data_IF_114484581327
#
_entry.id   IF_114484581327
#
_cell.length_a   1.000
_cell.length_b   1.000
_cell.length_c   1.000
_cell.angle_alpha   90.00
_cell.angle_beta   90.00
_cell.angle_gamma   90.00
#
_symmetry.space_group_name_H-M   'P 1'
#
loop_
_entity.id
_entity.type
_entity.pdbx_description
1 polymer ?
#
# COMPACT_ATOMS: atom_id res chain seq x y z
N UNK A 1 9.13 34.97 14.78
CA UNK A 1 8.43 34.82 13.35
C UNK A 1 9.32 34.26 12.52
N UNK A 2 9.00 33.51 11.50
CA UNK A 2 10.04 32.88 10.52
C UNK A 2 9.84 33.61 9.30
N UNK A 3 11.55 33.90 8.92
CA UNK A 3 11.44 34.55 8.09
C UNK A 3 11.28 34.21 6.54
N UNK A 4 11.29 34.98 5.46
CA UNK A 4 10.72 34.80 4.17
C UNK A 4 11.32 33.66 3.53
N UNK A 5 12.70 33.84 3.77
CA UNK A 5 13.62 32.93 3.59
C UNK A 5 13.19 31.21 4.45
N UNK A 6 13.18 31.21 5.45
CA UNK A 6 12.05 29.99 6.48
C UNK A 6 11.09 29.54 5.67
N UNK A 7 10.12 30.26 5.02
CA UNK A 7 9.00 29.64 4.22
C UNK A 7 9.41 29.40 3.22
N UNK A 8 9.99 29.95 2.29
CA UNK A 8 10.51 29.37 1.21
C UNK A 8 11.14 28.30 1.28
N UNK A 9 12.08 27.62 2.22
CA UNK A 9 12.86 26.62 1.98
C UNK A 9 12.07 25.04 2.67
N UNK A 10 10.78 25.82 3.33
CA UNK A 10 10.04 24.96 4.31
C UNK A 10 9.01 24.47 2.72
N UNK A 11 8.84 25.22 2.49
CA UNK A 11 8.04 24.82 0.94
C UNK A 11 8.46 24.29 -0.28
N UNK A 12 9.63 24.58 -0.26
CA UNK A 12 10.13 23.40 -1.01
C UNK A 12 10.65 22.19 -1.14
N UNK A 13 10.98 22.29 0.61
CA UNK A 13 10.94 20.76 1.46
C UNK A 13 9.24 19.89 0.93
N UNK A 14 8.30 20.40 1.26
CA UNK A 14 7.15 19.64 0.93
C UNK A 14 6.47 19.19 -0.09
N UNK A 15 6.97 20.49 -1.36
CA UNK A 15 6.75 19.86 -2.69
C UNK A 15 7.74 18.62 -3.40
N UNK A 16 8.58 18.65 -2.66
CA UNK A 16 9.72 17.36 -3.27
C UNK A 16 9.14 16.15 -2.36
N UNK A 17 8.91 16.51 -1.29
CA UNK A 17 8.32 15.12 -0.28
C UNK A 17 7.23 14.81 -1.26
N UNK A 18 6.20 15.47 -1.58
CA UNK A 18 4.88 15.67 -1.72
C UNK A 18 5.35 14.82 -3.16
N UNK A 19 5.88 15.48 -4.23
CA UNK A 19 6.21 14.66 -5.87
C UNK A 19 6.90 13.27 -5.45
N UNK A 20 7.64 12.83 -4.33
CA UNK A 20 7.92 11.90 -3.86
C UNK A 20 7.06 10.54 -3.58
N UNK A 21 6.34 11.14 -2.83
CA UNK A 21 4.75 10.04 -2.48
C UNK A 21 4.28 9.79 -3.87
N UNK A 22 4.07 11.23 -4.65
CA UNK A 22 3.14 10.57 -5.83
C UNK A 22 3.56 9.66 -6.65
N UNK A 23 5.19 9.51 -6.87
CA UNK A 23 5.93 8.90 -7.76
C UNK A 23 6.15 7.64 -7.18
N UNK A 24 6.23 7.22 -6.13
CA UNK A 24 5.63 5.74 -5.37
C UNK A 24 4.53 5.19 -5.15
N UNK A 25 3.41 5.83 -4.90
CA UNK A 25 2.03 6.11 -5.31
C UNK A 25 1.80 5.27 -6.65
N UNK A 26 2.21 6.14 -7.96
CA UNK A 26 2.09 5.53 -9.30
C UNK A 26 2.48 4.50 -9.59
N UNK A 27 3.61 4.00 -9.59
CA UNK A 27 4.50 3.51 -9.43
C UNK A 27 4.06 2.13 -8.91
N UNK A 28 3.50 2.14 -7.80
CA UNK A 28 3.25 0.90 -7.07
C UNK A 28 1.95 0.26 -7.41
N UNK A 29 0.87 1.37 -7.85
CA UNK A 29 -0.30 0.95 -8.91
C UNK A 29 -0.49 0.55 -10.11
N UNK A 30 0.86 1.03 -10.98
CA UNK A 30 1.15 0.37 -12.17
C UNK A 30 1.41 -0.89 -11.68
N UNK A 31 2.68 -1.08 -11.18
CA UNK A 31 2.51 -2.83 -10.56
C UNK A 31 1.25 -3.32 -10.46
N UNK A 32 0.47 -3.15 -9.49
CA UNK A 32 -0.40 -3.97 -9.35
C UNK A 32 -1.52 -4.01 -10.22
N UNK A 33 -1.69 -2.89 -10.97
CA UNK A 33 -2.70 -2.95 -12.38
C UNK A 33 -1.65 -3.76 -13.26
N UNK A 34 -0.65 -4.08 -13.62
CA UNK A 34 0.01 -5.50 -14.63
C UNK A 34 -0.35 -6.69 -14.14
N UNK A 35 -0.50 -7.10 -12.69
CA UNK A 35 -0.62 -8.31 -11.93
C UNK A 35 -1.90 -8.81 -12.71
N UNK A 36 -3.31 -8.15 -12.31
CA UNK A 36 -4.37 -7.53 -11.97
C UNK A 36 -4.82 -8.16 -13.80
N UNK A 37 -4.06 -6.89 -14.64
CA UNK A 37 -4.51 -7.15 -15.98
C UNK A 37 -4.24 -8.54 -16.79
N UNK A 38 -2.87 -8.90 -16.36
CA UNK A 38 -1.83 -9.77 -17.05
C UNK A 38 -2.94 -10.74 -16.57
N UNK A 39 -3.43 -11.30 -15.47
CA UNK A 39 -3.92 -12.36 -15.26
C UNK A 39 -5.65 -12.25 -15.83
N UNK A 40 -5.81 -11.50 -16.38
CA UNK A 40 -7.34 -11.29 -17.13
C UNK A 40 -6.62 -11.49 -18.23
N UNK A 41 -6.07 -11.08 -19.30
CA UNK A 41 -5.72 -11.44 -20.53
C UNK A 41 -5.23 -12.79 -21.12
N UNK A 42 -4.68 -13.49 -19.78
CA UNK A 42 -4.05 -14.35 -20.12
C UNK A 42 -5.10 -15.29 -19.48
N UNK A 43 -6.16 -15.54 -19.38
CA UNK A 43 -7.14 -16.10 -18.83
C UNK A 43 -6.97 -16.91 -17.19
N UNK A 44 -5.86 -16.22 -16.99
CA UNK A 44 -5.14 -16.72 -15.69
C UNK A 44 -6.35 -16.69 -14.30
N UNK A 45 -7.38 -16.49 -14.18
CA UNK A 45 -8.29 -16.16 -13.12
C UNK A 45 -8.95 -17.68 -12.83
N UNK A 46 -9.26 -18.05 -13.48
CA UNK A 46 -9.37 -19.25 -13.13
C UNK A 46 -8.35 -20.29 -12.87
N UNK A 47 -7.30 -20.39 -13.85
CA UNK A 47 -5.85 -21.50 -12.73
C UNK A 47 -5.92 -20.83 -11.54
N UNK A 48 -5.57 -19.62 -11.37
CA UNK A 48 -5.36 -19.01 -9.76
C UNK A 48 -6.41 -19.52 -8.88
N UNK A 49 -7.44 -19.30 -9.15
CA UNK A 49 -8.59 -20.31 -8.00
C UNK A 49 -8.53 -21.60 -8.25
N UNK A 50 -8.45 -22.45 -8.85
CA UNK A 50 -7.76 -24.00 -8.78
C UNK A 50 -6.27 -23.86 -8.00
N UNK A 51 -5.51 -22.80 -8.51
CA UNK A 51 -4.34 -22.91 -7.55
C UNK A 51 -4.98 -23.01 -6.13
N UNK A 52 -5.77 -21.72 -5.48
CA UNK A 52 -5.90 -21.57 -4.10
C UNK A 52 -6.59 -22.72 -3.25
N UNK A 53 -7.98 -23.07 -4.31
CA UNK A 53 -8.55 -24.58 -4.15
C UNK A 53 -6.97 -25.77 -3.47
N UNK A 54 -6.72 -25.95 -4.26
CA UNK A 54 -5.21 -26.99 -3.84
C UNK A 54 -4.71 -26.51 -2.68
N UNK A 55 -4.97 -24.99 -2.28
CA UNK A 55 -4.24 -24.82 -0.91
C UNK A 55 -5.03 -24.90 0.00
N UNK A 56 -6.59 -25.24 -0.06
CA UNK A 56 -7.43 -25.36 1.15
C UNK A 56 -8.52 -24.35 0.99
N UNK A 57 -8.52 -23.12 0.28
CA UNK A 57 -9.15 -22.46 -0.03
C UNK A 57 -10.90 -22.58 -0.75
N UNK A 58 -11.43 -23.32 0.12
CA UNK A 58 -12.97 -23.43 -0.26
C UNK A 58 -13.40 -23.05 -1.64
N UNK A 59 -13.03 -21.84 -1.72
CA UNK A 59 -14.22 -20.92 -2.99
C UNK A 59 -13.09 -19.96 -3.40
N UNK A 60 -11.78 -21.02 -3.80
CA UNK A 60 -10.53 -20.35 -4.62
C UNK A 60 -11.02 -19.50 -5.73
N UNK A 61 -11.87 -20.12 -6.63
CA UNK A 61 -12.03 -19.12 -8.19
C UNK A 61 -13.11 -17.40 -7.29
N UNK A 62 -13.70 -18.05 -6.29
CA UNK A 62 -14.79 -16.25 -5.74
C UNK A 62 -12.96 -15.35 -5.39
N UNK A 63 -12.13 -15.95 -4.59
CA UNK A 63 -10.99 -15.48 -4.14
C UNK A 63 -10.06 -15.10 -5.25
N UNK A 64 -9.64 -15.35 -5.81
CA UNK A 64 -9.39 -15.01 -7.38
C UNK A 64 -9.80 -13.80 -8.00
N UNK A 65 -11.10 -14.04 -8.06
CA UNK A 65 -11.75 -13.03 -9.01
C UNK A 65 -11.95 -11.84 -7.92
N UNK A 66 -11.78 -11.92 -6.72
CA UNK A 66 -12.06 -10.61 -5.93
C UNK A 66 -10.57 -9.99 -6.03
N UNK A 67 -9.73 -10.52 -6.15
CA UNK A 67 -8.07 -10.44 -5.52
C UNK A 67 -7.76 -9.88 -7.05
N UNK A 68 -7.77 -10.44 -8.12
CA UNK A 68 -7.70 -9.72 -9.69
C UNK A 68 -8.84 -8.17 -9.74
N UNK A 69 -10.05 -8.34 -9.49
CA UNK A 69 -10.96 -7.05 -9.36
C UNK A 69 -10.20 -5.91 -7.86
N UNK A 70 -9.93 -6.65 -6.97
CA UNK A 70 -9.13 -5.44 -6.15
C UNK A 70 -8.08 -5.05 -7.06
N UNK A 71 -7.15 -5.42 -7.48
CA UNK A 71 -6.38 -5.34 -7.97
C UNK A 71 -6.26 -4.11 -9.39
N UNK A 72 -7.17 -4.91 -9.86
CA UNK A 72 -7.47 -3.72 -11.10
C UNK A 72 -8.33 -2.02 -10.92
N UNK A 73 -9.33 -2.79 -9.66
CA UNK A 73 -10.18 -1.24 -9.64
C UNK A 73 -9.38 -0.23 -8.76
N UNK A 74 -8.44 -1.19 -7.30
CA UNK A 74 -7.82 -0.63 -6.36
C UNK A 74 -6.67 0.44 -7.17
N UNK A 75 -5.88 -0.04 -8.24
CA UNK A 75 -4.77 0.25 -8.87
C UNK A 75 -5.26 2.11 -9.56
N UNK A 76 -6.88 1.91 -10.14
CA UNK A 76 -7.26 3.33 -10.68
C UNK A 76 -7.48 3.98 -9.54
N UNK A 77 -7.50 3.48 -8.19
CA UNK A 77 -7.92 4.31 -7.49
C UNK A 77 -6.89 5.02 -6.98
N UNK A 78 -5.85 4.02 -6.03
CA UNK A 78 -4.27 4.20 -6.04
C UNK A 78 -3.88 6.07 -6.73
N UNK A 79 -4.28 5.57 -7.98
CA UNK A 79 -3.49 6.44 -9.66
C UNK A 79 -4.31 8.40 -8.71
N UNK A 80 -5.62 7.99 -8.74
CA UNK A 80 -6.78 8.87 -8.24
C UNK A 80 -6.39 9.28 -6.86
N UNK A 81 -5.62 8.92 -6.08
CA UNK A 81 -5.40 9.36 -4.90
C UNK A 81 -7.00 9.21 -3.67
N UNK A 82 -7.31 8.39 -3.87
CA UNK A 82 -8.58 7.74 -3.19
C UNK A 82 -8.44 6.38 -2.72
N UNK A 83 -9.22 5.75 -1.55
CA UNK A 83 -9.01 5.06 -0.74
C UNK A 83 -7.07 4.72 -0.47
N UNK A 84 -6.39 5.58 -0.39
CA UNK A 84 -5.16 4.97 -0.01
C UNK A 84 -4.72 4.64 1.04
N UNK A 85 -5.49 4.37 2.39
CA UNK A 85 -5.20 4.04 3.38
C UNK A 85 -5.86 2.58 3.10
N UNK A 86 -6.94 2.45 3.44
CA UNK A 86 -7.51 0.89 3.11
C UNK A 86 -6.71 0.20 1.87
N UNK A 87 -6.66 0.62 0.56
CA UNK A 87 -6.21 -0.17 -0.31
C UNK A 87 -4.68 -1.02 -0.40
N UNK A 88 -3.77 -0.11 0.74
CA UNK A 88 -2.41 -0.08 0.90
C UNK A 88 -2.21 -1.40 2.21
N UNK A 89 -3.55 -1.18 2.81
CA UNK A 89 -3.41 -2.09 3.89
C UNK A 89 -4.26 -3.38 2.91
N UNK A 90 -5.04 -3.52 1.76
CA UNK A 90 -5.28 -5.04 1.19
C UNK A 90 -4.23 -5.26 0.36
N UNK A 91 -3.47 -4.14 0.10
CA UNK A 91 -2.47 -4.98 -1.36
C UNK A 91 -1.54 -5.07 -0.02
N UNK A 92 -0.95 -4.73 0.86
CA UNK A 92 0.09 -5.98 2.07
C UNK A 92 -0.51 -7.34 2.56
N UNK A 93 -1.60 -6.99 2.59
CA UNK A 93 -2.31 -8.24 3.09
C UNK A 93 -2.15 -9.47 2.01
N UNK A 94 -2.82 -8.78 0.66
CA UNK A 94 -2.33 -10.05 -0.33
C UNK A 94 -1.23 -10.56 -1.14
N UNK A 95 -0.24 -9.27 -1.06
CA UNK A 95 0.99 -10.01 -0.83
C UNK A 95 1.46 -10.56 0.30
N UNK A 96 1.54 -10.43 1.45
CA UNK A 96 1.50 -11.07 2.56
C UNK A 96 1.25 -12.68 1.90
N UNK A 97 -0.08 -13.06 1.80
CA UNK A 97 -0.47 -14.30 1.78
C UNK A 97 0.08 -14.67 0.39
N UNK A 98 0.58 -14.06 -1.05
CA UNK A 98 1.23 -14.48 -1.67
C UNK A 98 2.30 -15.04 -1.45
N UNK A 99 3.56 -14.28 -0.45
CA UNK A 99 4.77 -14.64 0.52
C UNK A 99 4.91 -16.00 0.59
N UNK A 100 3.49 -16.11 1.29
CA UNK A 100 3.32 -17.88 2.40
C UNK A 100 2.92 -18.82 1.49
N UNK A 101 2.17 -18.27 0.69
CA UNK A 101 1.35 -19.22 -0.63
C UNK A 101 2.51 -19.54 -1.80
N UNK A 102 3.35 -18.76 -2.03
CA UNK A 102 4.32 -19.05 -3.36
C UNK A 102 5.44 -18.58 -2.75
N UNK A 103 6.22 -17.78 -2.58
CA UNK A 103 7.30 -16.90 -2.18
C UNK A 103 8.46 -17.61 -1.65
N UNK A 104 7.59 -18.23 -0.31
CA UNK A 104 8.40 -18.21 1.09
C UNK A 104 9.42 -19.52 0.57
N UNK A 105 8.84 -20.57 0.27
CA UNK A 105 9.31 -21.59 -0.88
C UNK A 105 10.66 -21.37 -1.67
N UNK A 106 10.66 -20.67 -2.39
CA UNK A 106 11.15 -20.23 -3.64
C UNK A 106 12.48 -19.73 -2.94
N UNK A 107 12.51 -19.41 -1.67
CA UNK A 107 13.88 -18.50 -0.77
C UNK A 107 13.46 -16.93 -1.02
N UNK A 108 14.90 -15.91 -0.92
CA UNK A 108 14.70 -15.44 -0.69
C UNK A 108 14.78 -14.24 -2.30
N UNK A 109 15.80 -14.21 -2.95
CA UNK A 109 15.89 -13.61 -4.43
C UNK A 109 15.17 -14.01 -5.56
N UNK A 110 14.76 -12.95 -6.05
CA UNK A 110 13.94 -12.91 -7.16
C UNK A 110 14.96 -13.18 -8.32
N UNK A 111 15.87 -12.90 -8.18
CA UNK A 111 16.93 -12.84 -9.67
C UNK A 111 17.80 -13.20 -9.15
N UNK A 112 18.91 -14.26 -9.72
CA UNK A 112 20.56 -14.20 -9.37
C UNK A 112 20.34 -15.86 -8.41
N UNK A 113 21.10 -15.89 -6.84
CA UNK A 113 20.86 -17.24 -6.24
C UNK A 113 19.72 -18.22 -6.17
N UNK A 114 18.51 -17.53 -6.47
CA UNK A 114 16.87 -18.06 -6.79
C UNK A 114 16.29 -16.86 -8.07
N UNK A 115 15.21 -18.09 -8.13
CA UNK A 115 13.96 -17.24 -8.68
C UNK A 115 12.95 -17.41 -8.32
N UNK A 116 11.97 -16.29 -8.06
CA UNK A 116 10.59 -16.28 -8.27
C UNK A 116 10.80 -15.74 -6.20
N UNK A 117 11.82 -15.94 -5.12
CA UNK A 117 11.50 -15.71 -4.21
C UNK A 117 11.28 -13.97 -3.27
N UNK A 118 11.01 -13.81 -2.29
CA UNK A 118 9.85 -12.91 -1.22
C UNK A 118 10.38 -11.38 -1.80
N UNK A 119 11.87 -11.17 -1.80
CA UNK A 119 12.20 -9.67 -1.08
C UNK A 119 11.22 -8.50 -2.52
N UNK A 120 11.03 -8.81 -3.79
CA UNK A 120 10.16 -8.15 -4.58
C UNK A 120 8.90 -8.00 -3.45
N UNK A 121 7.61 -9.00 -2.95
CA UNK A 121 6.82 -8.69 -2.36
C UNK A 121 7.23 -7.97 -0.94
N UNK A 122 8.11 -8.24 -0.47
CA UNK A 122 8.64 -7.10 0.66
C UNK A 122 8.52 -6.28 0.56
N UNK A 123 9.27 -5.38 -0.37
CA UNK A 123 9.29 -4.25 -0.78
C UNK A 123 7.80 -3.85 -1.28
N UNK A 124 7.51 -4.23 -2.19
CA UNK A 124 5.59 -3.80 -1.97
C UNK A 124 5.03 -3.85 -0.69
N UNK A 125 5.05 -4.98 -0.24
CA UNK A 125 4.24 -4.69 1.51
C UNK A 125 4.57 -3.20 2.23
N UNK A 126 6.21 -3.26 2.49
CA UNK A 126 6.60 -1.50 3.11
C UNK A 126 6.00 -0.87 2.39
N UNK A 127 6.39 -0.61 0.88
CA UNK A 127 5.81 0.58 0.39
C UNK A 127 4.06 0.81 0.12
N UNK A 128 3.12 -0.38 0.36
CA UNK A 128 2.03 0.10 0.70
C UNK A 128 2.42 0.38 2.00
N UNK A 129 2.49 -0.11 3.15
CA UNK A 129 2.15 0.02 4.70
C UNK A 129 2.60 1.86 4.80
N UNK A 130 4.02 2.25 4.16
CA UNK A 130 4.37 3.29 4.28
C UNK A 130 3.30 4.23 3.97
N UNK A 131 2.48 4.24 2.32
CA UNK A 131 1.47 4.76 1.72
C UNK A 131 -0.02 4.93 2.39
N UNK A 132 0.06 3.87 2.74
CA UNK A 132 -1.09 3.67 4.26
C UNK A 132 -0.91 4.81 4.96
N UNK A 133 -0.03 4.90 5.82
CA UNK A 133 0.66 5.96 6.97
C UNK A 133 0.59 6.81 6.54
N UNK A 134 1.26 6.97 5.08
CA UNK A 134 1.32 8.29 5.36
C UNK A 134 -0.13 9.56 4.59
N UNK A 135 -1.14 8.69 4.14
CA UNK A 135 -2.51 9.47 3.87
C UNK A 135 -3.18 8.30 4.97
N UNK A 136 -2.96 8.71 6.33
CA UNK A 136 -3.55 8.20 7.33
C UNK A 136 -4.40 9.55 8.00
N UNK A 137 -5.82 9.59 8.05
CA UNK A 137 -6.69 10.81 8.32
C UNK A 137 -6.43 11.96 10.01
N UNK A 138 -5.31 12.27 9.46
CA UNK A 138 -5.17 13.25 10.63
C UNK A 138 -6.01 13.76 11.80
N UNK A 139 -7.31 13.43 10.90
CA UNK A 139 -8.51 14.52 11.55
C UNK A 139 -8.26 14.05 12.98
N UNK A 140 -8.02 12.92 12.79
CA UNK A 140 -8.39 12.01 14.84
C UNK A 140 -6.84 12.40 15.29
N UNK A 141 -5.88 12.83 14.52
CA UNK A 141 -4.31 13.23 15.74
C UNK A 141 -4.75 14.68 16.49
N UNK A 142 -5.23 15.25 15.63
CA UNK A 142 -5.71 16.48 15.98
C UNK A 142 -6.33 16.98 17.10
N UNK A 143 -7.52 16.34 17.37
CA UNK A 143 -8.80 16.72 18.12
C UNK A 143 -7.92 16.29 19.82
N UNK A 144 -7.07 15.10 19.84
CA UNK A 144 -6.42 14.74 20.88
C UNK A 144 -5.30 15.61 21.27
N UNK A 145 -4.44 15.87 20.56
CA UNK A 145 -4.05 17.09 20.66
C UNK A 145 -4.37 18.50 21.20
N UNK A 146 -5.38 18.70 20.58
CA UNK A 146 -6.06 20.25 21.07
C UNK A 146 -6.34 20.06 22.68
N UNK A 147 -7.32 18.92 22.81
CA UNK A 147 -7.96 18.45 24.31
C UNK A 147 -6.71 18.47 25.20
N UNK A 148 -5.55 18.18 24.84
CA UNK A 148 -4.48 18.23 25.67
C UNK A 148 -3.79 19.43 25.73
N UNK A 149 -3.67 19.79 25.06
CA UNK A 149 -3.14 21.58 25.15
C UNK A 149 -4.32 22.34 26.13
N UNK A 150 -5.50 22.43 25.81
CA UNK A 150 -6.74 22.91 26.93
C UNK A 150 -6.55 22.85 28.09
N UNK A 151 -6.37 21.28 28.18
CA UNK A 151 -6.38 20.89 29.87
C UNK A 151 -5.32 21.46 30.29
N UNK A 152 -3.73 21.19 29.53
CA UNK A 152 -2.32 21.92 29.93
C UNK A 152 -2.87 23.14 30.44
N UNK A 153 -3.27 24.06 29.65
CA UNK A 153 -3.07 25.43 29.75
C UNK A 153 -4.10 26.29 30.57
N UNK A 154 -5.04 24.99 31.46
CA UNK A 154 -6.09 25.65 32.17
C UNK A 154 -5.18 24.85 34.08
N UNK A 155 -4.32 24.25 34.00
CA UNK A 155 -4.11 24.03 34.89
C UNK A 155 -2.34 24.78 35.07
N UNK A 156 -2.14 26.04 34.22
CA UNK A 156 -1.35 27.00 34.43
C UNK A 156 -2.08 28.01 35.02
N UNK A 157 -2.91 28.38 34.80
CA UNK A 157 -3.89 29.39 35.88
C UNK A 157 -4.15 29.22 36.57
N UNK A 158 -4.12 28.15 37.74
CA UNK A 158 -4.33 28.31 39.29
C UNK A 158 -3.07 28.21 40.14
#
# INVERSE_FOLDING_TARGET
MASRFDLQYLRHHEHRSQLGWLMLRLTVAGIIAAHGWTRVFNGGVLPFGEFLNGHGFVIGTVLAMLVTGSEIIGSVLLILGKLVTPLGLLFAFIYGMGIVLVHAKEGWFVVGPGSGGAEYSVLLIVSFLALALHHYPQAKLRLVTNHQDAANQRGHQR
#
